data_IF_362912197454
#
_entry.id   IF_362912197454
#
_cell.length_a   1.000
_cell.length_b   1.000
_cell.length_c   1.000
_cell.angle_alpha   90.00
_cell.angle_beta   90.00
_cell.angle_gamma   90.00
#
_symmetry.space_group_name_H-M   'P 1'
#
loop_
_entity.id
_entity.type
_entity.pdbx_description
1 polymer ?
#
# COMPACT_ATOMS: atom_id res chain seq x y z
N UNK A 1 46.57 -7.64 -4.57
CA UNK A 1 46.06 -6.26 -5.07
C UNK A 1 46.02 -6.46 -6.24
N UNK A 2 44.92 -6.44 -7.14
CA UNK A 2 45.28 -5.41 -8.42
C UNK A 2 44.20 -4.54 -8.08
N UNK A 3 44.93 -3.60 -8.95
CA UNK A 3 44.05 -1.94 -8.87
C UNK A 3 43.08 -2.05 -10.71
N UNK A 4 41.46 -2.07 -10.21
CA UNK A 4 40.96 -1.14 -11.73
C UNK A 4 41.11 0.46 -11.56
N UNK A 5 40.67 0.43 -12.81
CA UNK A 5 41.22 2.06 -13.63
C UNK A 5 40.53 3.01 -13.23
N UNK A 6 39.30 3.10 -12.08
CA UNK A 6 37.91 3.70 -12.46
C UNK A 6 38.09 4.32 -10.87
N UNK A 7 38.77 4.42 -10.00
CA UNK A 7 38.93 5.07 -8.64
C UNK A 7 37.60 4.71 -7.56
N UNK A 8 36.22 3.75 -8.13
CA UNK A 8 35.19 4.08 -7.04
C UNK A 8 35.36 2.84 -5.73
N UNK A 9 35.92 3.41 -4.78
CA UNK A 9 36.05 2.63 -3.34
C UNK A 9 34.37 2.40 -2.95
N UNK A 10 33.71 1.42 -3.36
CA UNK A 10 32.36 0.86 -2.86
C UNK A 10 32.70 0.91 -1.24
N UNK A 11 32.92 2.13 -0.34
CA UNK A 11 32.75 1.99 1.26
C UNK A 11 31.80 1.23 1.47
N UNK A 12 31.97 0.21 2.01
CA UNK A 12 30.87 -0.40 3.27
C UNK A 12 30.36 0.36 4.43
N UNK A 13 30.43 2.19 4.09
CA UNK A 13 30.01 3.09 4.79
C UNK A 13 28.38 3.16 4.25
N UNK A 14 28.03 2.79 3.21
CA UNK A 14 26.51 3.28 2.74
C UNK A 14 25.46 2.45 3.37
N UNK A 15 25.53 1.53 4.65
CA UNK A 15 24.74 1.24 5.48
C UNK A 15 24.55 2.49 6.33
N UNK A 16 25.06 3.52 6.26
CA UNK A 16 25.23 4.97 7.29
C UNK A 16 23.48 5.22 6.55
N UNK A 17 22.60 4.87 6.74
CA UNK A 17 21.48 5.59 6.69
C UNK A 17 19.66 4.84 6.85
N UNK A 18 19.73 3.90 7.97
CA UNK A 18 18.90 3.49 8.85
C UNK A 18 17.51 4.70 8.73
N UNK A 19 17.26 5.34 8.15
CA UNK A 19 16.03 6.48 8.41
C UNK A 19 15.20 5.72 9.59
N UNK A 20 15.69 6.28 10.70
CA UNK A 20 14.58 5.84 11.83
C UNK A 20 13.41 6.38 11.49
N UNK A 21 12.44 5.84 10.46
CA UNK A 21 11.00 7.05 10.27
C UNK A 21 10.36 7.39 11.24
N UNK A 22 10.75 8.86 11.33
CA UNK A 22 9.85 9.55 12.46
C UNK A 22 8.90 9.71 12.09
N UNK A 23 7.72 8.57 10.75
CA UNK A 23 6.56 9.03 10.38
C UNK A 23 5.77 8.31 11.40
N UNK A 24 4.87 8.91 12.33
CA UNK A 24 3.94 8.34 13.58
C UNK A 24 2.37 7.61 12.49
N UNK A 25 2.83 7.62 11.44
CA UNK A 25 1.63 6.87 10.44
C UNK A 25 1.27 5.91 10.38
N UNK A 26 0.43 5.14 10.46
CA UNK A 26 0.13 3.95 10.85
C UNK A 26 0.12 3.74 9.22
N UNK A 27 0.33 1.92 9.40
CA UNK A 27 0.91 1.42 8.07
C UNK A 27 -0.73 0.78 7.55
N UNK A 28 -0.49 1.13 5.82
CA UNK A 28 -0.84 0.24 5.01
C UNK A 28 -0.17 -0.47 4.02
N UNK A 29 -0.13 -2.18 4.43
CA UNK A 29 0.81 -2.60 3.18
C UNK A 29 -0.29 -3.00 2.23
N UNK A 30 0.16 -2.78 0.73
CA UNK A 30 -0.32 -3.32 -0.16
C UNK A 30 0.56 -4.54 -1.11
N UNK A 31 0.07 -5.91 -1.09
CA UNK A 31 0.67 -6.37 -1.97
C UNK A 31 -0.32 -6.94 -3.32
N UNK A 32 0.69 -6.15 -4.42
CA UNK A 32 0.94 -6.21 -6.06
C UNK A 32 1.41 -6.83 -6.53
N UNK A 33 1.06 -7.62 -7.84
CA UNK A 33 2.16 -7.45 -8.52
C UNK A 33 2.27 -6.48 -9.40
N UNK A 34 4.18 -6.36 -9.40
CA UNK A 34 4.52 -5.30 -10.20
C UNK A 34 4.39 -5.20 -12.06
N UNK A 35 3.84 -6.04 -12.38
CA UNK A 35 3.33 -6.00 -13.84
C UNK A 35 2.22 -5.47 -14.02
N UNK A 36 0.95 -5.21 -12.91
CA UNK A 36 -0.32 -4.35 -12.99
C UNK A 36 0.11 -2.92 -13.31
N UNK A 37 -1.14 -2.56 -13.82
CA UNK A 37 -0.95 -1.01 -13.62
C UNK A 37 -1.59 -0.50 -12.64
N UNK A 38 -0.35 0.69 -12.26
CA UNK A 38 -0.72 1.78 -11.08
C UNK A 38 -2.18 2.09 -11.21
N UNK A 39 -2.83 2.10 -9.71
CA UNK A 39 -3.88 2.53 -9.56
C UNK A 39 -3.56 4.16 -9.36
N UNK A 40 -4.78 4.90 -8.78
CA UNK A 40 -4.82 6.30 -8.59
C UNK A 40 -5.04 6.55 -6.86
N UNK A 41 -4.55 5.19 -6.41
CA UNK A 41 -4.85 5.01 -4.50
C UNK A 41 -2.88 4.31 -4.57
N UNK A 42 -2.14 5.38 -5.25
CA UNK A 42 -0.85 3.95 -5.30
C UNK A 42 0.21 5.72 -4.38
N UNK A 43 -0.33 6.74 -4.29
CA UNK A 43 0.54 7.72 -3.98
C UNK A 43 0.41 8.00 -2.21
N UNK A 44 1.31 7.56 -1.57
CA UNK A 44 1.31 7.64 0.07
C UNK A 44 1.80 9.16 0.53
N UNK A 45 1.99 9.77 -0.33
CA UNK A 45 2.13 11.70 0.34
C UNK A 45 1.30 11.93 0.97
N UNK A 46 0.07 12.11 0.43
CA UNK A 46 -1.29 12.75 0.96
C UNK A 46 -2.16 11.51 1.87
N UNK A 47 -2.09 10.66 1.75
CA UNK A 47 -2.39 9.32 2.53
C UNK A 47 -2.60 9.51 4.45
N UNK A 48 -3.65 9.53 4.85
CA UNK A 48 -3.56 9.40 6.36
C UNK A 48 -2.67 8.03 7.09
N UNK A 49 -2.74 7.30 6.13
CA UNK A 49 -1.35 5.81 6.65
C UNK A 49 -0.32 5.80 5.41
N UNK A 50 0.88 5.75 5.97
CA UNK A 50 1.91 4.70 5.23
C UNK A 50 1.60 4.11 4.18
N UNK A 51 1.62 3.78 2.96
CA UNK A 51 1.58 3.06 2.17
C UNK A 51 2.78 2.10 1.90
N UNK A 52 2.76 1.38 2.43
CA UNK A 52 3.90 0.29 1.79
C UNK A 52 3.60 -0.83 0.98
N UNK A 53 4.34 -1.19 0.17
CA UNK A 53 4.33 -2.11 -1.21
C UNK A 53 5.11 -3.41 -0.80
N UNK A 54 4.59 -4.32 -1.39
CA UNK A 54 5.05 -5.55 -0.91
C UNK A 54 5.00 -6.70 -2.27
N UNK A 55 6.08 -6.79 -2.87
CA UNK A 55 5.76 -7.34 -4.19
C UNK A 55 5.56 -8.62 -4.62
N UNK A 56 5.24 -9.74 -3.08
CA UNK A 56 4.90 -11.01 -3.12
C UNK A 56 3.82 -11.03 -2.12
N UNK A 57 2.62 -11.70 -2.47
CA UNK A 57 1.46 -12.05 -1.76
C UNK A 57 2.33 -13.21 -0.02
N UNK A 58 3.35 -14.09 -0.64
CA UNK A 58 4.13 -14.86 0.38
C UNK A 58 4.69 -14.09 1.03
N UNK A 59 5.03 -12.83 1.17
CA UNK A 59 5.96 -12.19 1.97
C UNK A 59 5.06 -10.94 3.06
N UNK A 60 3.41 -11.11 2.81
CA UNK A 60 2.63 -10.37 3.79
C UNK A 60 2.81 -10.91 5.08
N UNK A 61 2.88 -11.85 5.38
CA UNK A 61 2.72 -12.48 6.63
C UNK A 61 4.18 -11.81 7.37
N UNK A 62 5.24 -11.92 6.79
CA UNK A 62 6.87 -11.26 7.62
C UNK A 62 6.54 -9.82 7.33
N UNK A 63 5.66 -9.33 6.52
CA UNK A 63 5.66 -7.90 6.88
C UNK A 63 4.78 -7.50 7.68
N UNK A 64 3.85 -8.07 8.23
CA UNK A 64 3.03 -7.75 9.51
C UNK A 64 3.85 -8.36 10.31
N UNK A 65 4.17 -9.36 10.49
CA UNK A 65 4.62 -9.62 11.79
C UNK A 65 6.03 -8.71 12.06
N UNK A 66 6.82 -8.41 10.98
CA UNK A 66 7.64 -7.11 11.38
C UNK A 66 7.29 -5.91 11.06
N UNK A 67 6.01 -5.52 11.04
CA UNK A 67 5.53 -4.25 11.24
C UNK A 67 4.70 -4.14 12.48
N UNK A 68 4.37 -5.11 13.47
CA UNK A 68 4.18 -5.24 14.68
C UNK A 68 5.18 -5.32 15.77
N UNK A 69 6.47 -6.06 15.19
CA UNK A 69 7.36 -5.74 15.88
C UNK A 69 7.87 -4.73 16.45
N UNK A 70 8.02 -3.68 14.83
CA UNK A 70 8.55 -2.19 15.12
C UNK A 70 7.34 -1.41 15.75
N UNK A 71 6.41 -1.77 16.28
CA UNK A 71 5.20 -1.25 17.66
C UNK A 71 4.83 0.17 15.86
N UNK A 72 4.46 0.21 14.64
CA UNK A 72 4.37 0.81 13.62
C UNK A 72 3.17 0.56 13.32
N UNK A 73 1.88 -0.58 14.18
CA UNK A 73 0.70 -0.78 14.10
C UNK A 73 0.18 -0.75 12.34
N UNK A 74 0.27 -1.86 12.05
CA UNK A 74 0.05 -2.35 10.42
C UNK A 74 -1.63 -2.02 10.61
N UNK A 75 -2.45 -1.21 10.34
CA UNK A 75 -3.51 -0.87 10.07
C UNK A 75 -4.08 -1.14 9.33
N UNK A 76 -3.81 -1.79 8.23
CA UNK A 76 -4.55 -2.31 7.06
C UNK A 76 -3.65 -2.79 5.75
N UNK A 77 -4.38 -4.21 5.36
CA UNK A 77 -3.44 -5.05 4.28
C UNK A 77 -4.94 -4.93 2.80
N UNK A 78 -3.89 -4.61 1.95
CA UNK A 78 -4.57 -4.72 0.92
C UNK A 78 -4.28 -5.61 -0.06
N UNK A 79 -4.82 -6.83 -0.36
CA UNK A 79 -4.18 -7.61 -1.57
C UNK A 79 -4.85 -6.79 -2.97
N UNK A 80 -4.29 -6.69 -4.00
CA UNK A 80 -5.09 -6.37 -5.09
C UNK A 80 -4.62 -7.41 -6.12
N UNK A 81 -5.57 -7.86 -6.33
CA UNK A 81 -5.85 -8.84 -7.78
C UNK A 81 -4.64 -9.99 -8.15
N UNK A 82 -3.85 -10.74 -6.72
CA UNK A 82 -2.76 -11.17 -6.40
C UNK A 82 -3.22 -12.60 -5.15
N UNK A 83 -2.48 -13.30 -6.08
CA UNK A 83 -3.02 -14.69 -5.39
C UNK A 83 -4.33 -14.95 -5.50
N UNK A 84 -5.03 -15.93 -4.80
CA UNK A 84 -6.21 -16.52 -4.52
C UNK A 84 -7.03 -16.62 -3.65
N UNK A 85 -8.17 -16.78 -3.47
CA UNK A 85 -9.60 -16.86 -2.53
C UNK A 85 -8.84 -17.66 -1.34
N UNK A 86 -8.15 -18.66 -1.90
CA UNK A 86 -7.76 -19.81 -0.61
C UNK A 86 -6.60 -19.36 -0.28
N UNK A 87 -5.35 -18.61 -0.84
CA UNK A 87 -4.60 -18.39 0.04
C UNK A 87 -5.00 -16.77 0.86
N UNK A 88 -5.94 -16.15 0.18
CA UNK A 88 -6.36 -14.79 1.46
C UNK A 88 -6.85 -15.62 2.83
N UNK A 89 -7.72 -16.64 2.29
CA UNK A 89 -8.39 -17.20 3.73
C UNK A 89 -6.93 -18.11 4.33
N UNK A 90 -6.15 -18.41 3.85
CA UNK A 90 -4.64 -19.10 4.84
C UNK A 90 -4.39 -18.09 5.72
N UNK A 91 -4.01 -16.81 4.81
CA UNK A 91 -3.38 -15.73 5.19
C UNK A 91 -4.09 -15.29 6.39
N UNK A 92 -5.47 -14.96 6.53
CA UNK A 92 -6.19 -14.70 7.41
C UNK A 92 -6.03 -15.91 8.91
N UNK A 93 -6.04 -17.09 8.58
CA UNK A 93 -6.19 -17.99 9.41
C UNK A 93 -4.48 -17.99 10.28
N UNK A 94 -3.63 -17.50 9.35
CA UNK A 94 -2.08 -17.16 9.85
C UNK A 94 -1.61 -15.50 10.22
N UNK A 95 -2.79 -14.85 10.40
CA UNK A 95 -2.46 -13.43 10.96
C UNK A 95 -2.62 -13.63 12.09
N UNK A 96 -1.44 -12.84 13.38
CA UNK A 96 -1.16 -13.01 14.71
C UNK A 96 -2.40 -12.42 15.27
N UNK A 97 -2.52 -12.94 16.80
CA UNK A 97 -3.47 -12.83 16.78
C UNK A 97 -4.32 -11.43 17.61
N UNK A 98 -3.06 -10.64 17.83
CA UNK A 98 -2.75 -9.44 18.32
C UNK A 98 -2.62 -8.06 17.06
N UNK A 99 -2.72 -8.65 15.55
CA UNK A 99 -3.43 -8.10 14.58
C UNK A 99 -4.64 -7.52 14.59
N UNK A 100 -5.17 -6.23 15.08
CA UNK A 100 -6.54 -5.88 14.42
C UNK A 100 -6.46 -5.02 13.78
N UNK A 101 -6.20 -4.86 12.81
CA UNK A 101 -5.99 -4.54 11.35
C UNK A 101 -7.06 -5.13 10.73
N UNK A 102 -7.16 -4.18 9.44
CA UNK A 102 -8.14 -4.76 8.33
C UNK A 102 -7.67 -5.38 7.25
N UNK A 103 -8.14 -6.46 6.45
CA UNK A 103 -7.20 -7.02 5.25
C UNK A 103 -8.24 -7.37 4.18
N UNK A 104 -7.65 -6.76 2.96
CA UNK A 104 -8.68 -6.86 1.93
C UNK A 104 -8.31 -7.62 0.96
N UNK A 105 -9.05 -8.47 0.66
CA UNK A 105 -8.51 -8.99 -1.13
C UNK A 105 -9.28 -8.40 -2.20
N UNK A 106 -8.91 -7.54 -3.42
CA UNK A 106 -9.84 -7.21 -4.31
C UNK A 106 -9.33 -8.20 -5.75
N UNK A 107 -9.97 -8.01 -6.14
CA UNK A 107 -10.43 -9.82 -7.62
C UNK A 107 -10.08 -8.31 -8.85
N UNK A 108 -9.99 -9.74 -9.82
CA UNK A 108 -9.75 -8.73 -10.91
C UNK A 108 -11.01 -8.22 -11.61
N UNK A 109 -12.38 -7.95 -10.79
CA UNK A 109 -13.37 -7.33 -11.50
C UNK A 109 -13.82 -6.23 -10.21
N UNK A 110 -12.59 -6.33 -9.70
CA UNK A 110 -12.87 -4.97 -8.84
C UNK A 110 -13.23 -4.94 -7.52
N UNK A 111 -14.37 -6.26 -7.27
CA UNK A 111 -15.32 -6.54 -6.14
C UNK A 111 -14.07 -7.06 -5.10
N UNK A 112 -14.28 -7.01 -3.68
CA UNK A 112 -13.50 -7.58 -2.69
C UNK A 112 -14.08 -8.71 -1.96
N UNK A 113 -12.80 -8.87 -1.10
CA UNK A 113 -13.39 -9.73 0.48
C UNK A 113 -12.65 -8.73 1.47
N UNK A 114 -13.19 -8.06 2.25
CA UNK A 114 -12.61 -7.50 3.17
C UNK A 114 -12.94 -7.97 4.93
N UNK A 115 -11.70 -8.36 5.66
CA UNK A 115 -12.02 -9.39 6.95
C UNK A 115 -11.34 -8.08 7.83
N UNK A 116 -12.10 -7.98 8.88
CA UNK A 116 -12.16 -6.97 10.02
C UNK A 116 -12.65 -7.47 11.79
N UNK A 117 -11.77 -6.96 12.35
CA UNK A 117 -11.89 -7.50 13.70
C UNK A 117 -13.36 -6.83 14.11
N UNK A 118 -14.36 -8.12 14.70
CA UNK A 118 -15.94 -7.71 15.19
C UNK A 118 -15.56 -7.46 16.71
N UNK A 119 -17.06 -7.16 17.13
CA UNK A 119 -17.06 -6.95 18.31
C UNK A 119 -17.03 -8.39 19.66
N UNK A 120 -15.99 -8.55 19.97
CA UNK A 120 -15.77 -10.09 20.35
C UNK A 120 -14.18 -10.51 20.13
N UNK A 121 -14.09 -9.94 19.02
CA UNK A 121 -12.50 -10.69 19.04
C UNK A 121 -11.97 -11.24 17.40
N UNK A 122 -13.68 -11.91 17.60
CA UNK A 122 -13.43 -12.66 15.87
C UNK A 122 -13.94 -11.99 14.74
N UNK A 123 -13.01 -12.34 14.04
CA UNK A 123 -13.22 -11.59 12.75
C UNK A 123 -14.09 -12.06 11.59
N UNK A 124 -14.66 -11.14 11.61
CA UNK A 124 -15.98 -10.72 10.29
C UNK A 124 -15.25 -10.55 8.83
N UNK A 125 -16.05 -11.26 8.02
CA UNK A 125 -15.86 -11.47 6.72
C UNK A 125 -17.17 -10.35 5.53
N UNK A 126 -16.58 -9.14 5.13
CA UNK A 126 -17.98 -8.93 4.17
C UNK A 126 -17.22 -9.21 2.77
N UNK A 127 -18.67 -9.16 1.82
CA UNK A 127 -18.56 -9.62 0.50
C UNK A 127 -18.59 -7.99 0.45
N UNK A 128 -17.56 -7.15 -1.18
CA UNK A 128 -17.79 -6.03 -1.27
C UNK A 128 -18.03 -5.91 -2.56
N UNK A 129 -18.99 -5.10 -3.35
CA UNK A 129 -18.79 -4.71 -4.67
C UNK A 129 -17.80 -3.84 -4.63
N UNK A 130 -17.59 -3.94 -6.32
CA UNK A 130 -16.51 -2.51 -6.77
C UNK A 130 -16.85 -0.95 -6.24
N UNK A 131 -18.28 -0.91 -6.61
CA UNK A 131 -18.46 0.12 -6.10
C UNK A 131 -18.06 0.35 -4.38
N UNK A 132 -18.33 -0.47 -3.95
CA UNK A 132 -18.09 -0.17 -2.02
C UNK A 132 -16.35 -0.92 -1.54
N UNK A 133 -15.95 -0.89 -2.57
CA UNK A 133 -14.47 -0.83 -2.77
C UNK A 133 -13.93 0.66 -2.89
N UNK A 134 -14.31 1.07 -3.47
CA UNK A 134 -13.87 2.53 -3.93
C UNK A 134 -13.99 3.35 -2.99
N UNK A 135 -15.26 3.53 -2.68
CA UNK A 135 -15.83 4.13 -1.10
C UNK A 135 -14.98 3.67 -0.09
N UNK A 136 -14.86 2.63 0.33
CA UNK A 136 -14.00 2.22 1.24
C UNK A 136 -12.75 2.70 1.37
N UNK A 137 -11.81 2.83 -0.47
CA UNK A 137 -10.53 3.47 -0.44
C UNK A 137 -10.54 4.70 -0.22
N UNK A 138 -11.27 5.52 -0.55
CA UNK A 138 -12.02 6.67 -0.38
C UNK A 138 -11.92 7.72 0.89
N UNK A 139 -12.55 6.71 2.07
CA UNK A 139 -13.05 6.92 2.87
C UNK A 139 -11.51 6.89 3.71
N UNK A 140 -10.73 6.08 3.06
CA UNK A 140 -9.55 5.88 4.14
C UNK A 140 -8.41 6.74 3.61
N UNK A 141 -8.84 7.71 2.57
CA UNK A 141 -7.88 8.45 1.86
C UNK A 141 -6.70 7.80 0.92
N UNK A 142 -6.97 6.77 0.99
CA UNK A 142 -5.88 6.12 -0.18
C UNK A 142 -6.10 6.35 -1.81
N UNK A 143 -7.10 6.64 -2.35
CA UNK A 143 -7.65 7.56 -3.46
C UNK A 143 -6.92 9.04 -3.52
N UNK A 144 -6.71 9.54 -4.59
CA UNK A 144 -6.37 10.90 -4.70
C UNK A 144 -7.37 10.97 -6.12
N UNK A 145 -8.27 11.59 -6.08
CA UNK A 145 -8.54 12.77 -6.93
C UNK A 145 -7.64 13.76 -7.58
N UNK A 146 -7.15 13.75 -8.32
CA UNK A 146 -6.82 14.95 -9.28
C UNK A 146 -7.56 15.61 -9.76
N UNK A 147 -7.91 17.01 -8.46
CA UNK A 147 -8.41 18.22 -9.46
C UNK A 147 -7.92 18.21 -10.54
N UNK A 148 -8.29 18.07 -11.55
CA UNK A 148 -7.93 18.50 -12.58
C UNK A 148 -8.30 19.82 -12.56
N UNK A 149 -7.48 21.10 -12.23
CA UNK A 149 -7.91 22.55 -12.69
C UNK A 149 -7.24 22.31 -14.14
N UNK A 150 -8.29 22.67 -14.73
CA UNK A 150 -8.41 23.16 -16.37
C UNK A 150 -7.51 24.77 -16.60
N UNK A 151 -6.75 25.01 -15.88
CA UNK A 151 -5.64 26.34 -16.49
C UNK A 151 -6.33 26.58 -17.89
N UNK A 152 -7.61 27.58 -18.19
CA UNK A 152 -7.75 28.35 -19.11
C UNK A 152 -6.43 29.17 -19.36
N UNK A 153 -5.17 28.79 -20.33
CA UNK A 153 -4.47 29.72 -20.87
C UNK A 153 -5.10 31.07 -21.27
N UNK A 154 -4.87 31.76 -20.68
CA UNK A 154 -5.04 33.26 -21.66
C UNK A 154 -4.79 33.43 -22.70
N UNK A 155 -5.92 33.54 -24.01
CA UNK A 155 -5.56 33.31 -25.39
C UNK A 155 -4.08 34.88 -25.85
N UNK A 156 -3.11 34.67 -26.16
CA UNK A 156 -2.54 35.59 -26.37
C UNK A 156 -2.70 36.60 -27.28
N UNK A 157 -2.66 37.54 -26.79
CA UNK A 157 -3.32 38.82 -27.81
C UNK A 157 -2.53 38.50 -29.05
N UNK A 158 -2.77 38.49 -30.39
CA UNK A 158 -2.42 38.51 -31.84
C UNK A 158 -2.56 40.49 -31.83
N UNK A 159 -1.40 41.44 -32.00
CA UNK A 159 -0.63 41.96 -32.10
C UNK A 159 -0.74 41.84 -33.43
N UNK A 160 -1.90 42.84 -33.96
CA UNK A 160 -2.11 42.60 -35.67
C UNK A 160 -1.04 44.01 -36.03
N UNK A 161 -0.37 43.85 -37.44
CA UNK A 161 0.37 44.68 -37.98
C UNK A 161 0.18 46.04 -38.34
#
# INVERSE_FOLDING_TARGET
>A
MRKWPDGTVIGLDRLEGAIMTTDPRRITLVARHPGLPSRNWDLSHHAQSRVIFVDAFTTLRFAVDHGMELARDVERVIIDRTGSAMQYLDFLASLPHEFLGEAMFVRADGSAYLSSVGRGGHRVLYALSERDVNFYLDTHNLTHSEIQFEIETPVAARQSA
#
